data_IF_946077117181
#
_entry.id   IF_946077117181
#
_cell.length_a   1.000
_cell.length_b   1.000
_cell.length_c   1.000
_cell.angle_alpha   90.00
_cell.angle_beta   90.00
_cell.angle_gamma   90.00
#
_symmetry.space_group_name_H-M   'P 1'
#
loop_
_entity.id
_entity.type
_entity.pdbx_description
1 polymer ?
#
# COMPACT_ATOMS: atom_id res chain seq x y z
N UNK A 1 18.19 35.77 12.78
CA UNK A 1 18.73 34.58 14.08
C UNK A 1 16.94 33.64 14.36
N UNK A 2 16.50 34.56 14.60
CA UNK A 2 15.20 34.03 15.60
C UNK A 2 14.44 33.78 14.38
N UNK A 3 13.77 34.51 13.05
CA UNK A 3 12.99 34.69 12.07
C UNK A 3 13.67 33.27 11.45
N UNK A 4 14.53 33.25 11.37
CA UNK A 4 15.46 32.02 10.30
C UNK A 4 15.00 30.55 10.97
N UNK A 5 14.92 30.85 11.97
CA UNK A 5 14.71 29.43 12.67
C UNK A 5 13.54 29.01 12.92
N UNK A 6 12.37 29.70 12.70
CA UNK A 6 11.19 29.71 12.94
C UNK A 6 10.70 29.10 11.55
N UNK A 7 11.30 30.13 10.34
CA UNK A 7 10.88 29.18 9.00
C UNK A 7 11.59 28.25 8.71
N UNK A 8 12.51 27.90 9.13
CA UNK A 8 13.23 26.75 8.94
C UNK A 8 12.15 25.62 9.87
N UNK A 9 11.90 25.78 11.35
CA UNK A 9 10.77 24.20 11.93
C UNK A 9 9.74 24.69 10.86
N UNK A 10 9.01 25.68 10.51
CA UNK A 10 7.38 25.62 9.81
C UNK A 10 7.76 24.97 8.47
N UNK A 11 8.69 24.83 7.87
CA UNK A 11 9.17 24.34 6.38
C UNK A 11 9.53 23.00 6.92
N UNK A 12 9.94 22.92 8.10
CA UNK A 12 10.22 20.90 8.22
C UNK A 12 9.27 20.60 8.93
N UNK A 13 8.03 21.24 9.21
CA UNK A 13 6.91 20.33 10.13
C UNK A 13 5.77 20.58 8.40
N UNK A 14 6.15 21.02 7.47
CA UNK A 14 5.21 21.46 6.04
C UNK A 14 5.93 19.87 5.33
N UNK A 15 7.14 20.15 5.56
CA UNK A 15 7.75 18.74 4.47
C UNK A 15 7.41 17.38 5.56
N UNK A 16 7.36 17.53 6.65
CA UNK A 16 6.68 16.16 7.55
C UNK A 16 5.06 16.01 7.28
N UNK A 17 4.55 17.36 6.81
CA UNK A 17 2.98 17.16 6.82
C UNK A 17 2.14 16.35 6.17
N UNK A 18 3.22 16.91 4.82
CA UNK A 18 3.22 16.61 3.31
C UNK A 18 3.81 14.91 2.96
N UNK A 19 4.79 14.71 3.95
CA UNK A 19 5.50 13.38 4.02
C UNK A 19 4.18 11.98 3.43
N UNK A 20 2.95 12.02 3.09
CA UNK A 20 2.12 10.99 3.24
C UNK A 20 2.91 10.92 1.49
N UNK A 21 3.17 9.39 1.65
CA UNK A 21 3.59 8.87 0.47
C UNK A 21 2.53 8.80 -0.51
N UNK A 22 3.22 9.21 -1.69
CA UNK A 22 2.15 9.58 -2.89
C UNK A 22 1.59 8.87 -3.68
N UNK A 23 0.64 8.23 -3.04
CA UNK A 23 -0.22 6.73 -3.81
C UNK A 23 -1.22 7.62 -4.06
N UNK A 24 -1.76 7.33 -5.32
CA UNK A 24 -2.67 7.94 -6.30
C UNK A 24 -4.19 6.65 -5.56
N UNK A 25 -5.27 7.37 -5.14
CA UNK A 25 -6.17 6.66 -4.55
C UNK A 25 -6.55 5.50 -5.86
N UNK A 26 -6.59 4.07 -5.02
CA UNK A 26 -7.28 3.57 -6.06
C UNK A 26 -9.02 2.68 -6.19
N UNK A 27 -9.92 3.11 -6.28
CA UNK A 27 -10.93 3.21 -6.53
C UNK A 27 -11.31 1.50 -7.25
N UNK A 28 -10.24 1.11 -7.79
CA UNK A 28 -10.33 -0.78 -8.61
C UNK A 28 -9.85 -1.11 -7.48
N UNK A 29 -10.22 -2.87 -7.96
CA UNK A 29 -9.55 -4.20 -6.86
C UNK A 29 -8.54 -3.82 -6.54
N UNK A 30 -7.31 -3.25 -7.01
CA UNK A 30 -6.31 -3.24 -6.80
C UNK A 30 -5.17 -4.11 -7.48
N UNK A 31 -5.72 -4.72 -8.41
CA UNK A 31 -5.17 -6.27 -9.07
C UNK A 31 -3.69 -5.62 -10.19
N UNK A 32 -2.25 -5.89 -9.57
CA UNK A 32 -1.26 -5.37 -10.56
C UNK A 32 -1.09 -6.20 -11.39
N UNK A 33 -0.25 -5.49 -12.39
CA UNK A 33 -0.04 -6.17 -13.62
C UNK A 33 1.77 -7.09 -13.74
N UNK A 34 2.43 -7.09 -12.23
CA UNK A 34 3.50 -7.94 -11.99
C UNK A 34 4.52 -7.43 -12.86
N UNK A 35 4.66 -5.76 -12.88
CA UNK A 35 6.06 -5.18 -13.30
C UNK A 35 7.55 -5.69 -12.04
N UNK A 36 8.62 -5.25 -12.97
CA UNK A 36 9.67 -5.87 -11.90
C UNK A 36 9.90 -5.65 -10.75
N UNK A 37 9.02 -4.19 -10.11
CA UNK A 37 8.72 -3.79 -8.69
C UNK A 37 7.83 -4.34 -7.86
N UNK A 38 6.89 -4.40 -8.58
CA UNK A 38 5.64 -5.85 -8.29
C UNK A 38 5.81 -6.98 -7.76
N UNK A 39 6.48 -7.54 -9.06
CA UNK A 39 7.42 -8.97 -8.50
C UNK A 39 8.03 -8.98 -6.79
N UNK A 40 9.23 -7.94 -7.04
CA UNK A 40 9.89 -8.08 -5.94
C UNK A 40 9.21 -7.72 -4.50
N UNK A 41 7.84 -6.91 -5.01
CA UNK A 41 6.87 -6.85 -3.21
C UNK A 41 6.28 -8.58 -3.77
N UNK A 42 6.07 -8.78 -4.66
CA UNK A 42 5.15 -10.12 -5.14
C UNK A 42 3.56 -9.90 -4.27
N UNK A 43 3.31 -9.48 -3.18
CA UNK A 43 2.14 -9.47 -2.57
C UNK A 43 1.57 -8.27 -2.27
N UNK A 44 0.45 -8.30 -2.39
CA UNK A 44 -0.68 -6.86 -2.76
C UNK A 44 -1.80 -6.86 -2.76
N UNK A 45 -2.35 -6.02 -1.67
CA UNK A 45 -3.57 -5.71 -1.10
C UNK A 45 -4.80 -5.84 -2.12
N UNK A 46 -6.00 -6.88 -2.12
CA UNK A 46 -7.38 -6.32 -2.61
C UNK A 46 -8.07 -5.17 -2.10
N UNK A 47 -8.45 -4.26 -2.94
CA UNK A 47 -8.76 -3.28 -2.67
C UNK A 47 -10.48 -3.40 -1.71
N UNK A 48 -11.40 -4.41 -2.01
CA UNK A 48 -12.52 -4.60 -1.84
C UNK A 48 -12.98 -5.10 -1.18
N UNK A 49 -11.47 -6.49 -1.07
CA UNK A 49 -11.84 -7.85 0.12
C UNK A 49 -10.62 -7.98 0.77
N UNK A 50 -10.65 -7.35 2.16
CA UNK A 50 -9.48 -7.53 3.18
C UNK A 50 -9.36 -8.84 3.43
N UNK A 51 -10.21 -10.00 3.28
CA UNK A 51 -9.58 -11.31 3.60
C UNK A 51 -8.69 -11.55 2.14
N UNK A 52 -8.99 -11.23 0.93
CA UNK A 52 -7.94 -11.43 -0.32
C UNK A 52 -6.99 -11.08 -0.23
N UNK A 53 -5.83 -11.06 -0.99
CA UNK A 53 -4.65 -10.49 -1.76
C UNK A 53 -4.54 -10.69 -2.90
N UNK A 54 -3.51 -10.40 -3.82
CA UNK A 54 -3.27 -10.29 -5.19
C UNK A 54 -1.51 -10.81 -4.44
N UNK A 55 -1.29 -12.11 -5.84
CA UNK A 55 0.05 -12.31 -5.15
C UNK A 55 0.75 -12.38 -6.99
N UNK A 56 1.67 -11.93 -7.07
CA UNK A 56 2.34 -11.99 -8.67
C UNK A 56 3.73 -13.18 -8.19
N UNK A 57 3.09 -14.13 -9.18
CA UNK A 57 4.19 -15.12 -9.28
C UNK A 57 4.82 -15.08 -10.70
N UNK A 58 3.97 -14.21 -11.87
CA UNK A 58 4.97 -14.30 -13.39
C UNK A 58 4.99 -12.99 -13.78
N UNK A 59 5.85 -12.20 -14.15
CA UNK A 59 6.11 -11.36 -15.06
C UNK A 59 5.49 -10.83 -15.91
N UNK A 60 4.83 -9.51 -15.93
CA UNK A 60 4.19 -8.75 -16.52
C UNK A 60 2.75 -9.80 -16.86
N UNK A 61 1.99 -10.29 -15.62
CA UNK A 61 0.99 -11.25 -15.65
C UNK A 61 -0.07 -10.41 -14.93
N UNK A 62 -1.11 -10.62 -15.27
CA UNK A 62 -2.20 -10.42 -13.85
C UNK A 62 -2.09 -11.03 -12.46
N UNK A 63 -1.87 -10.44 -11.73
CA UNK A 63 -1.99 -11.14 -10.22
C UNK A 63 -3.10 -12.44 -10.32
N UNK A 64 -2.24 -13.37 -9.57
CA UNK A 64 -3.49 -14.38 -9.06
C UNK A 64 -4.18 -13.70 -7.75
N UNK A 65 -5.59 -14.05 -7.24
CA UNK A 65 -5.96 -13.85 -6.45
C UNK A 65 -5.59 -14.98 -5.17
N UNK A 66 -5.57 -14.81 -4.28
CA UNK A 66 -5.26 -15.58 -2.55
C UNK A 66 -6.08 -15.06 -1.87
N UNK A 67 -5.62 -16.31 -0.59
CA UNK A 67 -7.11 -15.85 0.32
C UNK A 67 -6.12 -16.08 2.07
N UNK A 68 -6.38 -15.11 2.88
CA UNK A 68 -5.41 -15.36 4.10
C UNK A 68 -6.67 -16.82 4.64
N UNK A 69 -5.52 -17.04 5.89
CA UNK A 69 -6.18 -18.14 6.41
C UNK A 69 -7.55 -17.92 7.40
N UNK A 70 -7.98 -18.39 7.76
CA UNK A 70 -9.10 -17.87 8.80
C UNK A 70 -8.68 -17.37 9.70
N UNK A 71 -9.81 -15.89 10.30
CA UNK A 71 -9.60 -14.92 11.03
C UNK A 71 -8.35 -13.57 10.39
N UNK A 72 -7.74 -14.23 9.58
CA UNK A 72 -6.64 -13.42 8.76
C UNK A 72 -7.40 -12.29 7.99
N UNK A 73 -6.35 -10.87 7.95
CA UNK A 73 -6.61 -10.22 7.12
C UNK A 73 -5.64 -9.44 6.27
N UNK A 74 -5.35 -9.29 5.12
CA UNK A 74 -4.30 -9.21 4.65
C UNK A 74 -3.91 -7.33 5.09
N UNK A 75 -2.58 -6.90 5.55
CA UNK A 75 -2.30 -5.99 5.92
C UNK A 75 -1.39 -5.48 5.34
N UNK A 76 -1.47 -4.59 4.44
CA UNK A 76 -0.29 -3.61 3.41
C UNK A 76 1.21 -3.20 4.00
N UNK A 77 0.92 -2.91 5.34
CA UNK A 77 1.96 -2.39 5.73
C UNK A 77 3.45 -3.28 5.79
N UNK A 78 2.64 -4.44 6.19
CA UNK A 78 3.38 -6.03 6.65
C UNK A 78 3.58 -6.86 5.40
N UNK A 79 2.57 -6.71 4.23
CA UNK A 79 2.43 -7.26 3.42
C UNK A 79 2.47 -8.57 3.73
N UNK A 80 1.23 -9.04 4.54
CA UNK A 80 1.26 -10.26 5.66
C UNK A 80 -0.48 -10.72 6.13
N UNK A 81 -0.71 -11.67 5.98
CA UNK A 81 -1.86 -11.95 6.74
C UNK A 81 -1.94 -11.90 7.96
N UNK A 82 -2.66 -10.80 8.90
CA UNK A 82 -2.30 -10.83 10.63
C UNK A 82 -4.14 -10.95 10.93
N UNK A 83 -3.87 -11.10 11.96
CA UNK A 83 -5.15 -11.25 12.91
C UNK A 83 -6.16 -10.04 12.63
N UNK A 84 -7.62 -10.83 12.78
CA UNK A 84 -8.28 -9.74 11.87
C UNK A 84 -8.37 -8.42 13.06
N UNK A 85 -8.61 -8.93 14.49
CA UNK A 85 -8.70 -7.98 15.40
C UNK A 85 -7.57 -6.76 15.42
N UNK A 86 -6.30 -7.09 14.91
CA UNK A 86 -5.55 -5.96 14.80
C UNK A 86 -4.97 -5.45 13.53
N UNK A 87 -6.30 -5.51 12.73
CA UNK A 87 -6.38 -5.09 11.01
C UNK A 87 -6.76 -3.83 11.62
N UNK A 88 -6.44 -2.76 10.80
CA UNK A 88 -6.86 -1.63 10.17
C UNK A 88 -7.30 -1.33 8.88
N UNK A 89 -7.99 -0.70 8.60
CA UNK A 89 -8.14 0.09 7.34
C UNK A 89 -7.34 0.81 6.71
N UNK A 90 -6.42 0.91 5.92
CA UNK A 90 -6.08 2.21 5.20
C UNK A 90 -6.30 2.23 4.02
N UNK A 91 -5.75 3.90 3.20
CA UNK A 91 -6.48 4.46 2.11
C UNK A 91 -5.82 3.22 0.76
N UNK A 92 -6.56 3.34 -0.04
CA UNK A 92 -6.34 2.31 -0.77
C UNK A 92 -5.19 3.36 -2.32
N UNK A 93 -4.43 2.29 -2.55
CA UNK A 93 -3.23 2.91 -3.74
C UNK A 93 -3.22 2.06 -4.73
N UNK A 94 -2.93 3.27 -5.85
CA UNK A 94 -2.68 2.09 -7.27
C UNK A 94 -1.69 1.62 -7.05
N UNK A 95 -1.19 0.14 -7.53
CA UNK A 95 -0.18 -0.67 -7.50
C UNK A 95 0.64 0.15 -8.95
N UNK A 96 2.03 0.11 -9.22
CA UNK A 96 2.84 0.78 -10.17
C UNK A 96 2.54 0.61 -11.77
N UNK A 97 1.72 -0.61 -11.80
CA UNK A 97 1.35 -0.86 -12.88
C UNK A 97 0.21 0.00 -13.88
N UNK A 98 -0.78 0.10 -12.39
CA UNK A 98 -1.67 1.10 -12.68
C UNK A 98 -1.76 2.34 -12.55
N UNK A 99 -1.01 3.00 -12.60
CA UNK A 99 -0.55 4.15 -12.87
C UNK A 99 -0.62 4.53 -14.15
#
# INVERSE_FOLDING_TARGET
MKVALFLAAVALFVALAHGQNGCIRDDTDGRPLCNAEELTARLWRNNWDPTAYWECETANTEATARRCPTEGMFDSVTRTCINWFNWEWTPTCKPPSRV
#
